data_IF_065654721145
#
_entry.id   IF_065654721145
#
_cell.length_a   1.000
_cell.length_b   1.000
_cell.length_c   1.000
_cell.angle_alpha   90.00
_cell.angle_beta   90.00
_cell.angle_gamma   90.00
#
_symmetry.space_group_name_H-M   'P 1'
#
loop_
_entity.id
_entity.type
_entity.pdbx_description
1 polymer ?
#
# COMPACT_ATOMS: atom_id res chain seq x y z
N UNK A 1 -2.83 -4.18 -9.93
CA UNK A 1 -4.17 -3.22 -10.42
C UNK A 1 -3.36 -1.40 -10.07
N UNK A 2 -3.36 -0.84 -10.84
CA UNK A 2 -2.56 0.36 -10.70
C UNK A 2 -3.65 1.50 -10.80
N UNK A 3 -3.95 2.49 -9.56
CA UNK A 3 -4.25 3.85 -10.12
C UNK A 3 -3.70 5.05 -9.42
N UNK A 4 -4.22 6.30 -10.83
CA UNK A 4 -4.01 7.50 -10.37
C UNK A 4 -4.94 8.16 -9.50
N UNK A 5 -4.76 8.84 -8.02
CA UNK A 5 -5.81 9.31 -7.63
C UNK A 5 -5.76 10.80 -6.82
N UNK A 6 -6.63 11.28 -7.33
CA UNK A 6 -6.57 12.70 -7.36
C UNK A 6 -7.86 13.49 -6.00
N UNK A 7 -7.98 14.57 -5.89
CA UNK A 7 -9.06 15.57 -4.86
C UNK A 7 -10.24 14.81 -5.53
N UNK A 8 -10.96 14.76 -4.31
CA UNK A 8 -12.13 14.41 -4.56
C UNK A 8 -12.61 12.67 -4.84
N UNK A 9 -11.18 12.04 -5.05
CA UNK A 9 -11.47 10.61 -5.92
C UNK A 9 -12.05 9.46 -4.21
N UNK A 10 -12.59 9.04 -4.41
CA UNK A 10 -12.85 7.35 -3.54
C UNK A 10 -12.12 6.21 -4.05
N UNK A 11 -11.16 5.54 -3.40
CA UNK A 11 -10.77 4.22 -3.14
C UNK A 11 -11.32 3.06 -2.39
N UNK A 12 -11.46 1.83 -2.30
CA UNK A 12 -11.84 0.77 -1.55
C UNK A 12 -10.22 0.04 -1.56
N UNK A 13 -10.12 -0.21 -0.26
CA UNK A 13 -9.26 -1.32 -0.11
C UNK A 13 -9.75 -3.22 0.63
N UNK A 14 -9.74 -4.09 0.32
CA UNK A 14 -10.82 -5.25 0.41
C UNK A 14 -9.84 -5.50 1.43
N UNK A 15 -9.98 -5.97 2.73
CA UNK A 15 -9.34 -6.82 3.69
C UNK A 15 -8.24 -7.72 3.39
N UNK A 16 -7.16 -7.80 3.51
CA UNK A 16 -5.88 -8.52 3.12
C UNK A 16 -5.64 -8.25 1.96
N UNK A 17 -5.86 -7.32 1.13
CA UNK A 17 -5.23 -7.13 -0.40
C UNK A 17 -4.19 -6.08 -0.33
N UNK A 18 -3.14 -6.44 -0.23
CA UNK A 18 -1.76 -5.75 -0.13
C UNK A 18 -1.53 -4.01 -1.15
N UNK A 19 -1.24 -3.14 -0.56
CA UNK A 19 -1.52 -2.11 -1.39
C UNK A 19 -0.06 -1.02 -0.66
N UNK A 20 -0.29 -0.64 -1.72
CA UNK A 20 1.16 0.71 -1.36
C UNK A 20 0.40 2.25 -1.72
N UNK A 21 0.83 3.43 -1.17
CA UNK A 21 0.06 4.59 -1.42
C UNK A 21 1.48 6.05 -1.97
N UNK A 22 1.91 6.36 -2.99
CA UNK A 22 2.76 7.39 -3.34
C UNK A 22 2.27 8.41 -3.14
N UNK A 23 2.68 9.20 -2.90
CA UNK A 23 2.84 10.62 -2.88
C UNK A 23 3.74 10.88 -4.53
N UNK A 24 2.65 12.00 -4.95
CA UNK A 24 3.58 12.89 -6.42
C UNK A 24 4.84 13.30 -5.64
N UNK A 25 5.33 14.11 -6.81
CA UNK A 25 6.58 14.85 -6.59
C UNK A 25 6.13 16.33 -5.93
N UNK A 26 5.41 16.61 -6.61
CA UNK A 26 4.84 18.00 -6.48
C UNK A 26 4.37 18.36 -4.97
N UNK A 27 3.86 17.60 -3.92
CA UNK A 27 3.15 17.80 -2.82
C UNK A 27 2.97 16.40 -2.20
N UNK A 28 2.54 16.75 -0.70
CA UNK A 28 2.03 15.59 -0.38
C UNK A 28 1.20 15.13 -0.14
N UNK A 29 0.57 13.48 -0.40
CA UNK A 29 -0.91 12.91 -0.12
C UNK A 29 -1.30 12.99 0.72
N UNK A 30 -2.91 13.73 0.99
CA UNK A 30 -3.44 14.05 2.09
C UNK A 30 -5.05 13.14 1.79
N UNK A 31 -4.97 12.33 2.71
CA UNK A 31 -6.60 11.95 2.56
C UNK A 31 -6.92 11.30 3.90
N UNK A 32 -8.37 11.02 4.30
CA UNK A 32 -9.10 11.06 4.91
C UNK A 32 -9.49 9.11 4.84
N UNK A 33 -9.69 8.01 6.37
CA UNK A 33 -10.83 6.99 5.27
C UNK A 33 -12.01 6.63 6.32
N UNK A 34 -12.38 5.63 6.04
CA UNK A 34 -13.30 4.76 7.16
C UNK A 34 -13.12 3.30 6.87
N UNK A 35 -12.99 2.51 8.28
CA UNK A 35 -12.94 1.32 8.29
C UNK A 35 -14.62 1.20 8.52
N UNK A 36 -15.06 0.21 8.09
CA UNK A 36 -16.18 -0.87 7.73
C UNK A 36 -16.29 -2.08 8.87
N UNK A 37 -15.55 -2.07 9.69
CA UNK A 37 -15.50 -3.23 10.94
C UNK A 37 -14.79 -2.44 12.45
N UNK A 38 -16.10 -2.45 13.04
CA UNK A 38 -15.39 -1.53 14.34
C UNK A 38 -14.29 -2.57 15.47
N UNK A 39 -13.81 -4.12 14.78
CA UNK A 39 -13.24 -4.71 15.30
C UNK A 39 -11.50 -4.24 15.35
N UNK A 40 -10.51 -4.34 16.50
CA UNK A 40 -9.24 -4.04 16.30
C UNK A 40 -8.67 -4.29 14.43
N UNK A 41 -8.20 -3.40 13.61
CA UNK A 41 -7.06 -3.33 12.72
C UNK A 41 -5.74 -4.16 13.60
N UNK A 42 -5.64 -4.76 12.62
CA UNK A 42 -4.26 -5.10 12.96
C UNK A 42 -3.07 -5.21 11.72
N UNK A 43 -2.45 -3.98 11.00
CA UNK A 43 -1.88 -3.42 9.73
C UNK A 43 -0.34 -4.66 9.84
N UNK A 44 -0.64 -5.09 8.61
CA UNK A 44 0.52 -6.07 8.41
C UNK A 44 1.45 -5.48 7.16
N UNK A 45 2.59 -4.59 8.01
CA UNK A 45 3.84 -4.37 7.16
C UNK A 45 4.36 -5.67 6.30
N UNK A 46 4.36 -5.12 4.86
CA UNK A 46 5.10 -6.27 4.39
C UNK A 46 6.78 -5.69 3.87
N UNK A 47 7.21 -4.33 4.05
CA UNK A 47 8.67 -3.96 3.92
C UNK A 47 8.50 -3.30 5.18
N UNK A 48 10.19 -3.04 5.31
CA UNK A 48 10.44 -1.81 6.30
C UNK A 48 10.66 -2.78 7.92
N UNK A 49 11.36 -1.73 9.00
CA UNK A 49 12.14 -2.08 9.60
C UNK A 49 10.85 -3.05 10.87
N UNK A 50 9.51 -2.65 10.54
CA UNK A 50 8.24 -3.28 11.53
C UNK A 50 7.54 -4.59 10.31
N UNK A 51 8.16 -4.90 9.10
CA UNK A 51 7.53 -5.92 8.53
C UNK A 51 7.31 -7.64 9.03
N UNK A 52 6.46 -8.01 8.19
CA UNK A 52 6.72 -9.70 8.96
C UNK A 52 7.68 -10.29 8.46
N UNK A 53 8.31 -10.01 7.41
CA UNK A 53 9.49 -10.08 6.86
C UNK A 53 10.80 -10.49 7.80
N UNK A 54 10.81 -9.57 8.86
CA UNK A 54 11.23 -9.33 9.91
C UNK A 54 11.40 -10.71 11.19
N UNK A 55 10.26 -11.04 11.33
CA UNK A 55 10.01 -12.26 12.04
C UNK A 55 9.82 -13.67 10.93
N UNK A 56 9.41 -13.49 9.96
CA UNK A 56 10.02 -14.70 8.84
C UNK A 56 11.63 -15.07 8.61
N UNK A 57 12.56 -14.82 9.00
CA UNK A 57 14.23 -14.69 8.92
C UNK A 57 13.90 -16.15 9.04
N UNK A 58 14.73 -16.92 8.63
CA UNK A 58 15.57 -18.07 8.59
C UNK A 58 15.71 -19.20 7.05
N UNK A 59 15.98 -19.96 7.23
CA UNK A 59 16.38 -20.88 6.52
C UNK A 59 15.61 -21.40 5.20
N UNK A 60 14.03 -21.18 5.87
CA UNK A 60 12.68 -22.01 5.55
C UNK A 60 12.39 -20.85 4.07
N UNK A 61 12.59 -19.31 4.55
CA UNK A 61 12.15 -18.27 4.06
C UNK A 61 13.27 -17.74 2.78
N UNK A 62 14.56 -18.27 3.08
CA UNK A 62 15.37 -18.28 2.33
C UNK A 62 15.32 -19.00 0.86
N UNK A 63 14.60 -20.52 1.93
CA UNK A 63 14.62 -21.39 0.49
C UNK A 63 13.54 -20.69 -0.85
N UNK A 64 12.21 -20.28 0.26
CA UNK A 64 11.09 -20.10 -0.42
C UNK A 64 11.26 -18.97 -1.56
N UNK A 65 12.92 -17.94 -1.06
CA UNK A 65 12.74 -17.13 -2.35
C UNK A 65 13.74 -17.38 -3.21
N UNK A 66 14.83 -18.94 -2.74
CA UNK A 66 15.64 -19.58 -3.50
C UNK A 66 16.87 -18.74 -3.70
N UNK A 67 16.91 -17.77 -2.27
CA UNK A 67 18.40 -16.94 -2.29
C UNK A 67 19.05 -17.56 -1.04
N UNK A 68 20.79 -17.59 -0.70
CA UNK A 68 20.83 -17.49 0.65
C UNK A 68 20.00 -17.21 1.85
N UNK A 69 20.65 -17.25 2.75
CA UNK A 69 20.56 -16.86 3.95
C UNK A 69 20.96 -15.65 4.10
N UNK A 70 22.20 -15.29 4.12
CA UNK A 70 22.70 -14.11 4.01
C UNK A 70 22.37 -12.94 3.32
N UNK A 71 21.82 -13.01 2.19
CA UNK A 71 21.48 -12.31 0.83
C UNK A 71 20.25 -11.91 1.17
N UNK A 72 18.98 -12.96 1.84
CA UNK A 72 17.74 -12.64 2.42
C UNK A 72 17.79 -11.90 3.64
N UNK A 73 18.78 -12.02 4.40
CA UNK A 73 18.94 -10.73 5.28
C UNK A 73 19.38 -9.35 5.00
N UNK A 74 20.45 -9.55 4.06
CA UNK A 74 20.93 -8.13 3.42
C UNK A 74 19.40 -7.29 2.81
N UNK A 75 18.76 -8.08 2.26
CA UNK A 75 17.15 -7.26 1.50
C UNK A 75 16.34 -7.03 2.48
N UNK A 76 16.00 -7.64 3.67
CA UNK A 76 15.83 -7.18 4.93
C UNK A 76 15.71 -6.22 5.19
N UNK A 77 17.10 -6.15 5.42
CA UNK A 77 17.75 -5.07 6.11
C UNK A 77 18.01 -3.95 5.52
N UNK A 78 17.75 -4.04 4.16
CA UNK A 78 18.21 -2.45 3.24
C UNK A 78 17.39 -1.53 3.32
N UNK A 79 15.95 -1.71 4.32
CA UNK A 79 15.21 -0.82 4.51
C UNK A 79 15.03 -0.41 6.38
N UNK A 80 15.50 0.72 6.15
CA UNK A 80 15.16 0.81 7.68
C UNK A 80 13.92 1.76 8.29
N UNK A 81 13.43 2.57 7.83
CA UNK A 81 12.38 3.15 7.80
C UNK A 81 11.43 2.03 8.50
N UNK A 82 9.75 2.28 8.99
CA UNK A 82 8.77 0.99 9.67
C UNK A 82 8.04 1.55 8.47
N UNK A 83 7.04 2.42 8.48
CA UNK A 83 5.88 2.66 7.67
C UNK A 83 5.92 3.06 6.73
N UNK A 84 6.12 4.56 6.86
CA UNK A 84 6.10 5.74 5.86
C UNK A 84 7.68 5.53 5.31
N UNK A 85 7.80 5.07 3.73
CA UNK A 85 8.87 4.63 3.22
C UNK A 85 9.31 6.36 2.20
N UNK A 86 10.54 6.44 2.05
CA UNK A 86 11.27 6.99 0.84
C UNK A 86 10.88 6.74 -0.12
N UNK A 87 10.13 7.77 -1.08
CA UNK A 87 9.30 6.89 -2.37
C UNK A 87 9.94 8.13 -3.61
N UNK A 88 11.07 8.89 -3.94
CA UNK A 88 11.52 9.36 -4.99
C UNK A 88 11.70 8.83 -5.88
N UNK A 89 12.13 7.66 -5.55
CA UNK A 89 13.27 6.92 -6.74
C UNK A 89 11.32 6.34 -7.58
N UNK A 90 10.67 5.89 -6.68
CA UNK A 90 9.43 5.18 -7.58
C UNK A 90 8.17 6.18 -8.23
N UNK A 91 8.16 7.48 -7.53
CA UNK A 91 7.19 8.24 -7.51
C UNK A 91 7.07 8.25 -9.01
N UNK A 92 5.90 8.30 -9.78
CA UNK A 92 5.31 8.19 -10.90
C UNK A 92 6.16 9.75 -11.34
N UNK A 93 6.65 9.97 -12.25
CA UNK A 93 6.75 11.10 -13.35
C UNK A 93 5.32 11.92 -13.22
N UNK A 94 5.36 13.84 -13.34
CA UNK A 94 4.96 14.57 -13.29
C UNK A 94 3.70 14.41 -14.50
N UNK A 95 2.73 14.38 -14.67
CA UNK A 95 1.43 14.15 -15.74
C UNK A 95 1.59 15.88 -16.22
N UNK A 96 2.35 16.61 -17.29
CA UNK A 96 1.89 17.63 -17.37
C UNK A 96 0.24 17.89 -17.93
N UNK A 97 -0.43 18.21 -17.19
CA UNK A 97 -2.21 18.32 -17.26
C UNK A 97 -2.63 18.27 -18.38
N UNK A 98 -2.66 17.25 -18.85
CA UNK A 98 -3.77 16.38 -20.40
C UNK A 98 -5.36 16.16 -19.32
N UNK A 99 -6.03 16.94 -18.93
CA UNK A 99 -7.81 16.82 -18.71
C UNK A 99 -8.31 15.26 -19.13
N UNK A 100 -7.98 14.67 -18.49
CA UNK A 100 -8.29 13.02 -18.62
C UNK A 100 -10.00 12.78 -18.03
N UNK A 101 -10.79 12.12 -19.06
CA UNK A 101 -12.05 12.04 -19.24
C UNK A 101 -12.70 11.16 -17.41
N UNK A 102 -13.65 11.84 -17.36
CA UNK A 102 -14.13 11.03 -16.25
C UNK A 102 -15.17 9.61 -16.76
N UNK A 103 -13.74 8.60 -15.87
CA UNK A 103 -14.41 7.40 -16.30
C UNK A 103 -15.78 7.13 -14.92
N UNK A 104 -17.35 7.17 -15.22
CA UNK A 104 -18.28 6.91 -14.54
C UNK A 104 -18.44 5.75 -15.42
N UNK A 105 -18.30 4.07 -15.09
CA UNK A 105 -19.01 3.15 -14.81
C UNK A 105 -18.80 2.23 -13.42
N UNK A 106 -19.73 2.42 -12.81
CA UNK A 106 -21.25 1.46 -12.19
C UNK A 106 -20.47 -0.06 -12.23
N UNK A 107 -20.83 -0.73 -10.90
CA UNK A 107 -21.63 -1.93 -10.35
C UNK A 107 -21.77 -1.71 -9.23
N UNK A 108 -22.93 -1.84 -8.01
CA UNK A 108 -23.96 -2.60 -8.26
C UNK A 108 -24.12 -3.60 -7.28
N UNK A 109 -24.20 -3.26 -5.94
CA UNK A 109 -25.38 -3.79 -5.14
C UNK A 109 -25.16 -2.48 -3.62
N UNK A 110 -25.99 -2.49 -3.24
CA UNK A 110 -26.72 -1.84 -2.22
C UNK A 110 -25.88 -1.77 -1.00
N UNK A 111 -24.73 -0.77 -0.20
CA UNK A 111 -24.59 -0.77 1.18
C UNK A 111 -25.70 0.11 1.88
N UNK A 112 -26.41 -0.81 2.61
CA UNK A 112 -27.18 -0.40 3.99
C UNK A 112 -26.29 -0.38 4.70
N UNK A 113 -26.28 1.06 5.28
CA UNK A 113 -25.73 1.06 6.52
C UNK A 113 -26.77 1.05 7.60
N UNK A 114 -26.67 0.08 8.28
CA UNK A 114 -27.91 -0.34 9.23
C UNK A 114 -26.65 0.19 10.50
N UNK A 115 -27.15 1.62 11.06
CA UNK A 115 -26.63 2.45 12.49
C UNK A 115 -27.99 1.58 13.76
N UNK A 116 -27.57 0.83 14.49
CA UNK A 116 -27.79 0.84 16.12
C UNK A 116 -27.15 1.53 16.84
#
# INVERSE_FOLDING_TARGET
MNAKVTEGEVFWIPRYFPFCQIASRTGPFEFFGFTTSARNNRPQFLVGANSLLQTMRGPEMAAAFGVSEDRLNEIIDAQRETTILPSATVAPPDDVAGRGDVIRNVVGSEMVMGFD
#
